data_IF_154137354521
#
_entry.id   IF_154137354521
#
_cell.length_a   1.000
_cell.length_b   1.000
_cell.length_c   1.000
_cell.angle_alpha   90.00
_cell.angle_beta   90.00
_cell.angle_gamma   90.00
#
_symmetry.space_group_name_H-M   'P 1'
#
loop_
_entity.id
_entity.type
_entity.pdbx_description
1 polymer ?
#
# COMPACT_ATOMS: atom_id res chain seq x y z
N UNK A 1 -63.36 -6.95 44.01
CA UNK A 1 -64.55 -7.44 44.80
C UNK A 1 -63.21 -6.90 45.93
N UNK A 2 -63.02 -5.68 47.37
CA UNK A 2 -62.86 -6.07 48.70
C UNK A 2 -61.51 -5.68 48.68
N UNK A 3 -60.67 -4.73 49.06
CA UNK A 3 -59.64 -4.34 49.85
C UNK A 3 -60.25 -4.49 51.35
N UNK A 4 -59.78 -3.86 52.66
CA UNK A 4 -57.94 -3.27 52.12
C UNK A 4 -57.18 -4.30 53.19
N UNK A 5 -56.82 -3.93 54.48
CA UNK A 5 -56.34 -2.77 55.40
C UNK A 5 -54.98 -3.60 55.92
N UNK A 6 -53.98 -2.89 56.67
CA UNK A 6 -53.35 -1.55 56.63
C UNK A 6 -51.86 -1.36 57.38
N UNK A 7 -51.31 -0.20 57.15
CA UNK A 7 -50.44 0.28 58.52
C UNK A 7 -49.28 -0.11 59.24
N UNK A 8 -48.44 0.60 58.76
CA UNK A 8 -46.99 1.08 59.70
C UNK A 8 -47.44 2.24 60.60
N UNK A 9 -46.93 2.69 61.68
CA UNK A 9 -45.24 3.04 61.94
C UNK A 9 -44.37 2.95 62.76
N UNK A 10 -43.39 3.08 63.34
CA UNK A 10 -42.76 3.51 64.28
C UNK A 10 -41.41 3.26 63.93
N UNK A 11 -40.15 4.76 63.53
CA UNK A 11 -40.05 5.59 63.95
C UNK A 11 -38.96 5.61 65.63
N UNK A 12 -37.84 5.62 65.80
CA UNK A 12 -36.73 6.75 66.06
C UNK A 12 -35.36 6.33 65.66
N UNK A 13 -34.52 7.23 65.02
CA UNK A 13 -34.24 8.63 65.76
C UNK A 13 -32.73 8.21 66.86
N UNK A 14 -31.46 9.13 66.90
CA UNK A 14 -31.26 10.33 66.44
C UNK A 14 -29.94 10.60 65.84
N UNK A 15 -29.75 12.03 65.47
CA UNK A 15 -28.34 12.58 65.35
C UNK A 15 -26.94 12.57 65.09
N UNK A 16 -26.42 12.69 64.38
CA UNK A 16 -25.37 14.05 64.13
C UNK A 16 -24.60 13.75 64.65
N UNK A 17 -23.43 15.01 63.62
CA UNK A 17 -23.23 16.28 62.81
C UNK A 17 -22.33 16.28 62.01
N UNK A 18 -22.34 17.51 61.02
CA UNK A 18 -21.43 17.77 59.98
C UNK A 18 -20.38 18.00 60.12
N UNK A 19 -19.18 18.44 58.98
CA UNK A 19 -18.57 18.80 58.97
C UNK A 19 -18.23 19.55 57.20
N UNK A 20 -17.88 21.01 57.16
CA UNK A 20 -17.72 21.67 55.58
C UNK A 20 -16.42 21.85 55.99
N UNK A 21 -15.63 21.62 54.90
CA UNK A 21 -14.95 23.13 54.30
C UNK A 21 -15.05 23.42 52.95
N UNK A 22 -14.28 25.06 52.86
CA UNK A 22 -14.26 25.06 51.17
C UNK A 22 -13.42 26.49 50.96
N UNK A 23 -12.96 26.56 50.05
CA UNK A 23 -11.51 26.73 49.39
C UNK A 23 -10.62 27.88 49.64
N UNK A 24 -9.53 27.64 49.12
CA UNK A 24 -8.64 29.07 49.19
C UNK A 24 -8.40 29.44 47.60
N UNK A 25 -8.68 30.84 47.15
CA UNK A 25 -8.10 31.52 45.66
C UNK A 25 -6.78 31.88 46.40
N UNK A 26 -5.83 32.02 45.34
CA UNK A 26 -4.90 33.31 45.18
C UNK A 26 -5.07 33.68 43.40
N UNK A 27 -5.04 34.48 43.30
CA UNK A 27 -4.89 35.78 42.22
C UNK A 27 -3.15 35.86 42.30
N UNK A 28 -2.76 36.14 40.88
CA UNK A 28 -3.24 36.89 39.39
C UNK A 28 -2.09 36.90 38.52
N UNK A 29 -2.03 37.02 37.18
CA UNK A 29 -1.26 37.49 36.64
C UNK A 29 -1.13 36.88 35.43
N UNK A 30 -1.92 37.38 34.36
CA UNK A 30 -1.66 37.87 32.63
C UNK A 30 -0.56 38.24 32.77
N UNK A 31 0.27 38.14 31.38
CA UNK A 31 1.18 38.43 30.07
C UNK A 31 1.36 37.79 28.97
N UNK A 32 0.92 38.61 27.97
CA UNK A 32 1.05 38.75 26.65
C UNK A 32 2.66 38.50 25.89
N UNK A 33 3.01 37.31 25.39
CA UNK A 33 3.95 37.63 23.73
C UNK A 33 5.67 37.80 24.17
N UNK A 34 6.42 37.20 22.77
CA UNK A 34 7.34 37.43 22.58
C UNK A 34 8.52 36.94 22.30
N UNK A 35 8.92 36.79 20.89
CA UNK A 35 10.06 36.22 20.93
C UNK A 35 11.18 37.21 20.80
N UNK A 36 12.55 36.78 21.84
CA UNK A 36 13.99 37.33 21.44
C UNK A 36 14.41 37.40 19.93
N UNK A 37 14.78 38.98 19.46
CA UNK A 37 15.29 38.31 18.74
C UNK A 37 16.66 38.83 17.77
N UNK A 38 17.29 38.49 16.58
CA UNK A 38 18.50 38.31 16.10
C UNK A 38 19.18 39.57 15.96
N UNK A 39 20.49 39.58 15.66
CA UNK A 39 21.77 40.21 16.34
C UNK A 39 21.82 41.27 17.09
N UNK A 40 23.19 42.09 17.18
CA UNK A 40 24.16 42.48 16.64
C UNK A 40 25.54 42.60 17.11
N UNK A 41 26.47 42.50 16.09
CA UNK A 41 27.83 42.84 16.02
C UNK A 41 29.00 43.37 17.32
N UNK A 42 30.21 43.21 17.59
CA UNK A 42 31.18 43.76 18.24
C UNK A 42 31.89 42.69 19.21
N UNK A 43 33.45 42.89 19.34
CA UNK A 43 34.30 43.71 18.46
C UNK A 43 35.57 43.53 19.71
N UNK A 44 36.77 44.16 18.54
CA UNK A 44 38.21 44.17 19.20
C UNK A 44 39.02 42.78 18.78
N UNK A 45 39.74 42.29 18.26
CA UNK A 45 41.73 43.05 18.05
C UNK A 45 42.13 42.68 18.99
N UNK A 46 43.43 42.09 18.73
CA UNK A 46 44.72 41.65 19.21
C UNK A 46 46.13 41.31 18.81
N UNK A 47 46.34 41.33 17.82
CA UNK A 47 47.70 40.91 16.87
C UNK A 47 47.83 39.82 16.39
N UNK A 48 49.06 39.44 16.07
CA UNK A 48 50.21 39.96 15.42
C UNK A 48 51.50 39.39 15.11
N UNK A 49 51.46 38.84 14.04
CA UNK A 49 53.16 37.87 13.56
C UNK A 49 53.20 38.30 11.84
N UNK A 50 54.53 38.45 11.54
CA UNK A 50 54.84 38.66 10.69
C UNK A 50 55.71 38.32 9.82
N UNK A 51 55.94 38.15 8.66
CA UNK A 51 56.95 37.51 7.65
C UNK A 51 57.12 35.64 7.02
N UNK A 52 57.33 36.07 5.63
CA UNK A 52 58.14 35.51 4.99
C UNK A 52 58.29 33.28 4.87
N UNK A 53 57.15 32.95 4.06
CA UNK A 53 57.89 32.24 2.56
C UNK A 53 58.24 30.84 2.96
N UNK A 54 58.32 29.80 2.54
CA UNK A 54 59.21 28.68 1.38
C UNK A 54 58.29 28.17 0.47
N UNK A 55 58.60 27.41 -0.13
CA UNK A 55 58.40 26.57 -1.47
C UNK A 55 57.29 24.90 -0.74
N UNK A 56 55.95 25.04 -1.68
CA UNK A 56 55.16 23.78 -1.81
C UNK A 56 56.25 22.40 -1.57
N UNK A 57 55.49 21.41 -0.93
CA UNK A 57 54.69 20.54 -2.09
C UNK A 57 53.40 19.60 -1.54
N UNK A 58 52.19 19.30 -2.64
CA UNK A 58 51.74 18.27 -2.65
C UNK A 58 50.42 17.85 -1.59
N UNK A 59 49.86 18.34 -1.59
CA UNK A 59 47.89 17.60 -1.29
C UNK A 59 47.09 16.70 -1.53
N UNK A 60 46.68 15.62 -2.12
CA UNK A 60 45.89 14.77 -2.59
C UNK A 60 44.17 15.11 -3.00
N UNK A 61 43.52 15.22 -3.81
CA UNK A 61 42.25 15.41 -3.82
C UNK A 61 41.70 13.84 -3.24
N UNK A 62 40.16 14.89 -1.90
CA UNK A 62 39.48 13.88 -1.48
C UNK A 62 38.17 14.51 -2.36
N UNK A 63 37.82 13.42 -3.26
CA UNK A 63 36.75 13.79 -4.26
C UNK A 63 36.17 12.76 -4.60
N UNK A 64 35.74 11.62 -3.50
CA UNK A 64 35.19 10.62 -4.01
C UNK A 64 33.98 9.99 -3.15
N UNK A 65 32.46 10.68 -2.87
CA UNK A 65 31.54 9.76 -2.59
C UNK A 65 30.07 9.98 -3.62
N UNK A 66 30.60 10.85 -4.86
CA UNK A 66 29.66 10.51 -5.79
C UNK A 66 29.58 9.68 -7.19
N UNK A 67 30.38 8.74 -6.63
CA UNK A 67 30.78 7.82 -8.10
C UNK A 67 29.80 6.31 -7.88
N UNK A 68 29.89 5.97 -6.16
CA UNK A 68 29.60 4.74 -6.02
C UNK A 68 28.04 4.54 -6.10
N UNK A 69 27.35 5.27 -6.26
CA UNK A 69 25.58 5.73 -6.43
C UNK A 69 25.27 5.38 -8.20
N UNK A 70 26.39 5.89 -8.93
CA UNK A 70 26.26 5.73 -10.04
C UNK A 70 26.48 4.38 -10.71
N UNK A 71 27.74 3.78 -9.84
CA UNK A 71 27.71 2.34 -10.39
C UNK A 71 26.70 1.35 -10.20
N UNK A 72 26.06 1.56 -9.45
CA UNK A 72 25.00 0.44 -9.26
C UNK A 72 23.83 0.52 -10.17
N UNK A 73 23.43 1.58 -10.25
CA UNK A 73 22.24 2.27 -11.09
C UNK A 73 22.86 1.67 -12.75
N UNK A 74 24.28 1.60 -12.76
CA UNK A 74 24.69 1.38 -14.58
C UNK A 74 24.14 -0.33 -14.20
N UNK A 75 24.82 -1.14 -13.21
CA UNK A 75 24.88 -2.59 -13.01
C UNK A 75 23.40 -2.94 -13.46
N UNK A 76 22.17 -2.35 -12.67
CA UNK A 76 20.74 -2.56 -13.01
C UNK A 76 20.63 -2.41 -13.89
N UNK A 77 20.82 -1.44 -15.01
CA UNK A 77 20.41 -0.77 -16.29
C UNK A 77 21.11 -1.99 -17.62
N UNK A 78 21.94 -2.46 -17.13
CA UNK A 78 22.63 -3.79 -17.80
C UNK A 78 22.04 -4.83 -18.02
N UNK A 79 21.04 -4.86 -16.93
CA UNK A 79 20.34 -6.25 -16.83
C UNK A 79 18.86 -5.91 -17.51
N UNK A 80 18.39 -4.86 -17.81
CA UNK A 80 16.94 -4.95 -17.82
C UNK A 80 16.80 -5.32 -19.59
N UNK A 81 15.47 -5.67 -19.93
CA UNK A 81 14.93 -6.14 -21.04
C UNK A 81 15.11 -4.05 -22.34
N UNK A 82 15.89 -4.90 -23.54
CA UNK A 82 15.84 -3.88 -24.45
C UNK A 82 14.51 -3.23 -24.73
N UNK A 83 14.57 -2.29 -24.98
CA UNK A 83 13.44 -1.30 -25.51
C UNK A 83 12.95 -1.82 -27.34
N UNK A 84 13.10 -2.92 -28.02
CA UNK A 84 12.88 -3.64 -29.48
C UNK A 84 11.50 -3.55 -29.35
N UNK A 85 10.81 -3.12 -30.64
CA UNK A 85 10.06 -3.10 -30.81
C UNK A 85 9.36 -4.57 -31.20
N UNK A 86 8.40 -5.10 -30.38
CA UNK A 86 8.30 -6.72 -30.75
C UNK A 86 7.08 -6.39 -31.80
N UNK A 87 7.69 -7.11 -32.96
CA UNK A 87 6.93 -7.54 -33.73
C UNK A 87 5.82 -8.38 -34.04
N UNK A 88 4.26 -8.39 -33.42
CA UNK A 88 3.86 -9.45 -33.03
C UNK A 88 3.74 -10.43 -34.45
N UNK A 89 3.74 -10.31 -35.30
CA UNK A 89 3.50 -11.17 -36.68
C UNK A 89 4.68 -12.30 -36.65
N UNK A 90 6.10 -11.75 -35.99
CA UNK A 90 7.01 -12.92 -36.27
C UNK A 90 7.80 -13.92 -35.04
N UNK A 91 6.99 -13.91 -33.76
CA UNK A 91 7.01 -14.01 -31.98
C UNK A 91 5.67 -14.28 -31.92
N UNK A 92 4.75 -15.71 -32.46
CA UNK A 92 3.41 -15.48 -31.59
C UNK A 92 3.64 -16.04 -30.50
N UNK A 93 3.44 -15.47 -29.55
CA UNK A 93 3.60 -15.63 -27.88
C UNK A 93 2.46 -16.48 -27.89
N UNK A 94 2.73 -17.82 -27.67
CA UNK A 94 1.94 -18.90 -28.35
C UNK A 94 0.48 -19.21 -27.72
N UNK A 95 -0.41 -19.27 -28.88
CA UNK A 95 -2.10 -19.33 -28.43
C UNK A 95 -2.03 -20.79 -27.87
N UNK A 96 -1.09 -21.72 -27.96
CA UNK A 96 -1.54 -22.77 -26.58
C UNK A 96 -1.81 -22.47 -24.88
N UNK A 97 -2.09 -23.34 -24.16
CA UNK A 97 -2.35 -22.92 -22.97
C UNK A 97 -2.48 -21.71 -22.33
N UNK A 98 -2.63 -21.15 -21.39
CA UNK A 98 -2.23 -20.11 -20.56
C UNK A 98 -2.02 -20.51 -19.44
N UNK A 99 -1.13 -19.78 -18.80
CA UNK A 99 -0.93 -20.10 -17.55
C UNK A 99 -0.56 -19.03 -16.83
N UNK A 100 -1.24 -18.55 -15.15
CA UNK A 100 -1.56 -17.55 -15.08
C UNK A 100 -0.04 -17.89 -14.09
N UNK A 101 1.20 -16.74 -13.98
CA UNK A 101 2.18 -16.41 -13.14
C UNK A 101 1.58 -16.51 -11.39
N UNK A 102 0.62 -15.69 -11.20
CA UNK A 102 0.08 -14.94 -9.75
C UNK A 102 -0.66 -15.92 -9.26
N UNK A 103 -1.75 -17.22 -10.08
CA UNK A 103 -1.77 -18.52 -9.71
C UNK A 103 -0.66 -19.22 -9.28
N UNK A 104 0.65 -19.99 -9.88
CA UNK A 104 1.06 -20.19 -9.67
C UNK A 104 2.43 -19.61 -8.33
N UNK A 105 2.30 -18.28 -8.51
CA UNK A 105 2.58 -18.08 -6.89
C UNK A 105 1.93 -18.00 -5.57
N UNK A 106 0.82 -18.39 -5.71
CA UNK A 106 -0.20 -18.49 -4.62
C UNK A 106 -0.07 -19.85 -3.92
N UNK A 107 0.31 -21.03 -4.88
CA UNK A 107 0.04 -22.19 -4.83
C UNK A 107 1.24 -22.73 -3.84
N UNK A 108 0.91 -23.73 -2.93
CA UNK A 108 1.73 -24.10 -1.81
C UNK A 108 2.90 -24.93 -2.49
N UNK A 109 3.77 -24.69 -1.63
CA UNK A 109 4.85 -25.93 -2.14
C UNK A 109 5.30 -27.61 -2.53
N UNK A 110 4.49 -27.85 -2.10
CA UNK A 110 4.23 -29.20 -2.83
C UNK A 110 3.15 -29.03 -3.67
N UNK A 111 1.89 -28.62 -4.24
CA UNK A 111 1.43 -28.88 -5.46
C UNK A 111 2.18 -28.06 -6.61
N UNK A 112 3.64 -26.95 -6.54
CA UNK A 112 4.45 -26.85 -7.84
C UNK A 112 5.46 -27.99 -8.04
N UNK A 113 5.66 -29.01 -6.28
CA UNK A 113 6.46 -30.15 -6.96
C UNK A 113 5.69 -30.88 -7.59
N UNK A 114 4.82 -31.37 -7.41
CA UNK A 114 3.66 -31.92 -8.10
C UNK A 114 3.35 -31.47 -9.68
N UNK A 115 3.42 -30.83 -9.99
CA UNK A 115 3.19 -29.82 -11.14
C UNK A 115 4.34 -29.76 -11.90
N UNK A 116 5.51 -29.28 -11.32
CA UNK A 116 6.97 -29.68 -11.76
C UNK A 116 7.12 -31.20 -12.20
N UNK A 117 6.70 -32.07 -11.65
CA UNK A 117 6.80 -33.73 -12.08
C UNK A 117 6.12 -33.95 -12.96
N UNK A 118 4.44 -33.38 -13.20
CA UNK A 118 3.63 -33.54 -14.39
C UNK A 118 4.51 -33.39 -15.22
N UNK A 119 5.14 -32.24 -15.32
CA UNK A 119 5.90 -31.23 -16.55
C UNK A 119 7.38 -31.68 -16.82
N UNK A 120 7.33 -33.01 -16.40
CA UNK A 120 8.51 -33.99 -15.99
C UNK A 120 9.98 -33.15 -15.68
N UNK A 121 10.05 -32.06 -15.27
CA UNK A 121 11.10 -31.70 -14.50
C UNK A 121 11.90 -32.13 -13.16
N UNK A 122 12.79 -32.97 -13.31
CA UNK A 122 13.11 -33.91 -11.61
C UNK A 122 14.28 -33.25 -11.76
N UNK A 123 15.21 -32.66 -12.10
CA UNK A 123 16.40 -32.05 -11.97
C UNK A 123 16.61 -30.76 -10.74
N UNK A 124 16.99 -30.91 -9.35
CA UNK A 124 16.90 -29.78 -8.42
C UNK A 124 16.05 -29.39 -8.08
N UNK A 125 14.63 -29.03 -8.45
CA UNK A 125 13.34 -28.98 -8.25
C UNK A 125 13.23 -29.73 -6.27
N UNK A 126 13.56 -30.35 -5.59
CA UNK A 126 13.47 -30.41 -4.85
C UNK A 126 14.38 -30.26 -3.67
N UNK A 127 15.27 -28.98 -4.03
CA UNK A 127 16.29 -28.20 -3.06
C UNK A 127 16.16 -26.71 -3.56
N UNK A 128 15.39 -26.44 -4.64
CA UNK A 128 15.17 -25.05 -5.20
C UNK A 128 13.99 -24.65 -4.52
N UNK A 129 14.40 -22.72 -4.51
CA UNK A 129 13.57 -21.91 -3.48
C UNK A 129 12.30 -21.99 -4.43
N UNK A 130 10.93 -21.55 -3.84
CA UNK A 130 9.48 -21.91 -4.50
C UNK A 130 9.92 -20.96 -6.00
N UNK A 131 10.70 -19.72 -5.76
CA UNK A 131 10.62 -18.71 -6.78
C UNK A 131 11.89 -19.64 -8.37
N UNK A 132 12.65 -20.14 -7.73
CA UNK A 132 13.05 -21.14 -8.84
C UNK A 132 12.33 -22.04 -9.35
N UNK A 133 11.40 -22.31 -8.58
CA UNK A 133 10.43 -23.47 -9.14
C UNK A 133 9.68 -23.42 -10.13
N UNK A 134 9.23 -21.65 -9.41
CA UNK A 134 8.03 -21.01 -10.69
C UNK A 134 8.31 -21.22 -12.16
N UNK A 135 9.97 -20.42 -12.16
CA UNK A 135 10.76 -20.37 -13.00
C UNK A 135 11.06 -21.02 -13.89
N UNK A 136 11.37 -22.47 -13.23
CA UNK A 136 11.21 -23.88 -13.94
C UNK A 136 10.08 -24.32 -14.89
N UNK A 137 8.64 -24.20 -13.94
CA UNK A 137 7.77 -24.44 -14.40
C UNK A 137 7.39 -23.79 -15.47
N UNK A 138 7.19 -22.43 -15.86
CA UNK A 138 7.07 -21.44 -16.51
C UNK A 138 7.68 -21.44 -17.73
N UNK A 139 9.09 -21.88 -17.74
CA UNK A 139 10.18 -22.26 -18.93
C UNK A 139 10.20 -23.43 -19.54
N UNK A 140 9.17 -24.67 -19.30
CA UNK A 140 8.85 -25.56 -19.56
C UNK A 140 7.77 -25.42 -20.41
N UNK A 141 6.49 -24.89 -19.98
CA UNK A 141 5.47 -24.61 -20.36
C UNK A 141 5.65 -23.60 -22.17
N UNK A 142 6.27 -22.74 -21.53
CA UNK A 142 6.58 -21.73 -22.46
C UNK A 142 7.80 -22.28 -23.56
N UNK A 143 8.25 -23.37 -23.20
CA UNK A 143 9.00 -24.38 -24.83
C UNK A 143 7.88 -25.48 -25.12
N UNK A 144 6.93 -25.83 -24.35
CA UNK A 144 5.48 -26.30 -25.28
C UNK A 144 4.59 -25.72 -25.98
N UNK A 145 5.07 -24.57 -26.41
CA UNK A 145 4.21 -23.38 -26.43
C UNK A 145 3.26 -22.47 -25.89
N UNK A 146 3.09 -22.64 -24.74
CA UNK A 146 2.22 -22.12 -23.94
C UNK A 146 2.49 -20.98 -23.67
N UNK A 147 1.56 -20.11 -23.71
CA UNK A 147 1.79 -18.65 -23.17
C UNK A 147 1.86 -18.47 -21.61
N UNK A 148 2.04 -17.72 -21.37
CA UNK A 148 2.71 -17.16 -19.96
C UNK A 148 1.58 -15.82 -19.50
N UNK A 149 0.56 -15.81 -18.98
CA UNK A 149 -0.21 -14.14 -17.96
C UNK A 149 0.47 -13.95 -16.49
N UNK A 150 -0.16 -12.96 -16.63
CA UNK A 150 0.41 -11.77 -15.72
C UNK A 150 -0.71 -11.12 -15.66
N UNK A 151 -0.81 -10.46 -13.94
CA UNK A 151 -1.46 -9.20 -13.46
C UNK A 151 -0.68 -8.37 -12.11
N UNK A 152 -0.52 -7.25 -12.59
CA UNK A 152 -0.31 -6.75 -11.20
C UNK A 152 -0.27 -5.20 -11.60
N UNK A 153 -0.04 -4.14 -10.69
CA UNK A 153 0.11 -2.65 -10.47
C UNK A 153 1.64 -2.29 -10.72
N UNK A 154 1.60 -1.47 -11.71
CA UNK A 154 2.30 -0.90 -12.36
C UNK A 154 3.12 0.27 -11.23
N UNK A 155 3.76 0.09 -11.31
CA UNK A 155 5.04 1.24 -10.56
C UNK A 155 6.11 1.94 -11.86
N UNK A 156 5.40 3.43 -11.95
CA UNK A 156 6.59 3.90 -13.19
C UNK A 156 8.45 4.60 -12.27
N UNK A 157 8.97 4.38 -12.62
CA UNK A 157 10.14 4.71 -12.35
C UNK A 157 10.55 6.19 -12.77
N UNK A 158 11.74 6.83 -12.22
CA UNK A 158 12.45 8.39 -12.66
C UNK A 158 12.67 7.80 -14.07
N UNK A 159 13.63 6.79 -14.27
CA UNK A 159 14.12 6.86 -15.87
C UNK A 159 12.90 5.94 -16.83
N UNK A 160 11.69 6.47 -16.46
CA UNK A 160 11.02 6.86 -17.55
C UNK A 160 9.99 4.34 -18.03
N UNK A 161 10.82 3.86 -17.04
CA UNK A 161 10.49 2.38 -17.57
C UNK A 161 9.83 1.86 -15.80
N UNK A 162 8.91 0.94 -16.04
CA UNK A 162 8.19 0.24 -15.28
C UNK A 162 8.05 -0.84 -14.53
N UNK A 163 7.82 -1.50 -13.45
CA UNK A 163 7.57 -3.06 -13.06
C UNK A 163 5.82 -2.77 -12.47
N UNK A 164 5.49 -4.34 -12.98
CA UNK A 164 4.49 -5.07 -12.33
C UNK A 164 4.65 -5.21 -11.11
N UNK A 165 4.04 -5.02 -9.89
CA UNK A 165 3.90 -5.43 -8.80
C UNK A 165 2.66 -5.88 -7.92
N UNK A 166 3.06 -6.91 -7.37
CA UNK A 166 2.03 -7.80 -6.73
C UNK A 166 1.65 -7.58 -6.09
N UNK A 167 -0.37 -7.63 -5.33
CA UNK A 167 -1.14 -6.62 -4.07
C UNK A 167 -0.51 -8.22 -2.84
N UNK A 168 -0.17 -9.28 -3.55
CA UNK A 168 0.00 -10.36 -2.27
C UNK A 168 1.57 -10.32 -1.86
N UNK A 169 2.33 -9.50 -2.30
CA UNK A 169 3.82 -8.68 -1.70
C UNK A 169 3.77 -7.78 -1.12
N UNK A 170 2.43 -6.65 -0.98
CA UNK A 170 1.97 -5.22 -0.57
C UNK A 170 3.20 -4.41 -1.37
N UNK A 171 3.34 -4.43 -2.40
CA UNK A 171 3.67 -4.08 -3.61
C UNK A 171 5.25 -4.19 -3.66
N UNK A 172 5.91 -4.82 -3.05
CA UNK A 172 7.21 -4.78 -2.80
C UNK A 172 7.94 -5.11 -4.34
N UNK A 173 9.56 -4.83 -4.31
CA UNK A 173 9.81 -4.92 -5.39
C UNK A 173 10.58 -6.20 -5.45
N UNK A 174 10.05 -7.18 -5.79
CA UNK A 174 10.08 -8.78 -5.96
C UNK A 174 11.54 -8.75 -7.25
N UNK A 175 12.25 -10.06 -7.51
CA UNK A 175 13.00 -10.36 -8.32
C UNK A 175 12.31 -10.64 -9.30
N UNK A 176 11.30 -11.16 -9.17
CA UNK A 176 10.14 -11.96 -10.36
C UNK A 176 8.92 -11.13 -10.72
N UNK A 177 9.19 -9.75 -10.36
CA UNK A 177 8.32 -8.45 -11.14
C UNK A 177 8.66 -8.21 -12.46
N UNK A 178 7.60 -8.20 -13.37
CA UNK A 178 7.81 -7.94 -14.95
C UNK A 178 7.87 -6.02 -15.21
N UNK A 179 9.14 -6.54 -16.03
CA UNK A 179 9.08 -5.23 -16.38
C UNK A 179 8.66 -4.93 -17.79
N UNK A 180 8.11 -3.75 -17.76
CA UNK A 180 7.38 -2.68 -18.57
C UNK A 180 8.03 -1.60 -19.19
N UNK A 181 8.21 -1.65 -20.07
CA UNK A 181 8.77 -0.62 -21.53
C UNK A 181 8.55 0.81 -21.43
N UNK A 182 8.93 1.98 -21.44
CA UNK A 182 8.64 3.18 -21.67
C UNK A 182 7.52 3.35 -23.09
N UNK A 183 8.56 2.77 -24.01
CA UNK A 183 7.67 2.97 -25.51
C UNK A 183 5.94 2.07 -25.30
N UNK A 184 5.96 1.03 -24.41
CA UNK A 184 4.19 0.51 -23.45
C UNK A 184 3.77 1.55 -23.01
N UNK A 185 4.34 1.76 -22.45
CA UNK A 185 3.83 3.06 -21.20
C UNK A 185 3.79 4.18 -21.72
N UNK A 186 4.07 5.16 -23.07
CA UNK A 186 3.99 6.27 -23.87
C UNK A 186 2.47 5.58 -24.60
N UNK A 187 2.74 4.18 -25.43
CA UNK A 187 1.67 3.46 -26.62
C UNK A 187 0.19 3.94 -25.68
N UNK A 188 0.23 3.36 -24.75
CA UNK A 188 -1.09 2.66 -23.71
C UNK A 188 -1.69 3.77 -23.05
N UNK A 189 -0.32 5.07 -22.87
CA UNK A 189 -0.96 6.06 -21.60
C UNK A 189 -0.64 5.67 -20.25
N UNK A 190 0.18 4.82 -19.66
CA UNK A 190 0.06 4.32 -18.34
C UNK A 190 0.79 4.55 -17.57
N UNK A 191 0.08 5.15 -16.43
CA UNK A 191 0.16 5.55 -14.92
C UNK A 191 0.48 4.78 -14.11
N UNK A 192 1.54 5.19 -12.70
CA UNK A 192 1.83 4.57 -11.87
C UNK A 192 0.01 3.98 -10.99
N UNK A 193 -0.11 2.82 -10.87
CA UNK A 193 -1.54 2.50 -10.19
C UNK A 193 -2.65 1.78 -10.77
N UNK A 194 -2.18 1.97 -12.11
CA UNK A 194 -2.72 1.16 -13.36
C UNK A 194 -2.64 -0.86 -12.96
N UNK A 195 -3.16 -1.12 -12.65
CA UNK A 195 -3.80 -2.60 -12.66
C UNK A 195 -3.58 -3.75 -14.32
N UNK A 196 -2.43 -3.63 -14.55
CA UNK A 196 -2.17 -4.28 -15.77
C UNK A 196 -2.51 -5.95 -15.65
N UNK A 197 -3.08 -6.10 -16.63
CA UNK A 197 -3.02 -8.01 -17.03
C UNK A 197 -2.44 -8.08 -18.38
N UNK A 198 -1.68 -9.05 -18.80
CA UNK A 198 -1.16 -9.52 -20.41
C UNK A 198 -0.36 -10.44 -20.40
N UNK A 199 -0.11 -10.65 -21.40
CA UNK A 199 0.72 -11.93 -21.75
C UNK A 199 2.78 -11.68 -21.36
N UNK A 200 3.12 -12.28 -21.02
CA UNK A 200 4.55 -12.24 -20.79
C UNK A 200 5.78 -12.78 -21.34
N UNK A 201 6.96 -12.18 -21.83
CA UNK A 201 8.31 -13.33 -22.21
C UNK A 201 9.40 -13.52 -21.33
N UNK A 202 9.74 -14.15 -20.97
CA UNK A 202 11.01 -14.75 -20.25
C UNK A 202 11.87 -13.97 -20.69
N UNK A 203 12.99 -13.43 -19.90
CA UNK A 203 14.27 -12.72 -20.20
C UNK A 203 14.88 -13.70 -21.19
N UNK A 204 15.55 -12.94 -21.95
CA UNK A 204 17.13 -13.20 -23.33
C UNK A 204 17.77 -13.60 -22.70
N UNK A 205 18.90 -13.82 -23.30
CA UNK A 205 20.34 -14.00 -22.35
C UNK A 205 20.65 -12.32 -21.91
N UNK A 206 21.15 -12.07 -20.87
CA UNK A 206 21.67 -11.36 -20.10
C UNK A 206 20.66 -10.36 -19.43
N UNK A 207 19.07 -11.02 -19.80
CA UNK A 207 17.90 -9.89 -19.23
C UNK A 207 18.47 -10.85 -17.93
N UNK A 208 17.79 -9.79 -16.92
CA UNK A 208 16.68 -10.72 -15.37
C UNK A 208 15.53 -10.64 -15.41
N UNK A 209 14.84 -9.82 -15.45
CA UNK A 209 13.33 -9.83 -15.49
C UNK A 209 12.33 -10.65 -16.40
N UNK A 210 11.56 -11.15 -16.46
CA UNK A 210 10.26 -11.03 -17.26
C UNK A 210 9.89 -9.88 -17.92
N UNK A 211 9.64 -9.69 -19.02
CA UNK A 211 9.33 -8.50 -19.65
C UNK A 211 7.74 -8.58 -20.43
N UNK A 212 6.89 -7.32 -20.49
CA UNK A 212 5.38 -7.68 -20.73
C UNK A 212 5.59 -7.50 -22.24
N UNK A 213 4.76 -8.57 -22.95
CA UNK A 213 4.90 -8.85 -24.21
C UNK A 213 3.69 -7.87 -25.42
N UNK A 214 2.72 -8.30 -24.33
CA UNK A 214 1.55 -7.79 -24.97
C UNK A 214 0.70 -7.18 -23.56
N UNK A 215 0.19 -6.19 -23.68
CA UNK A 215 -1.18 -5.74 -23.00
C UNK A 215 -2.86 -6.26 -23.54
N UNK A 216 -2.95 -7.15 -22.55
CA UNK A 216 -4.98 -7.95 -22.80
C UNK A 216 -5.71 -6.47 -22.31
N UNK A 217 -5.40 -6.12 -20.60
CA UNK A 217 -6.19 -5.02 -20.32
C UNK A 217 -5.66 -4.40 -19.09
N UNK A 218 -6.67 -3.16 -19.18
CA UNK A 218 -5.57 -2.39 -18.25
C UNK A 218 -7.28 -1.55 -16.86
N UNK A 219 -7.12 -1.77 -15.80
CA UNK A 219 -7.68 -2.25 -14.44
C UNK A 219 -9.22 -2.67 -14.75
N UNK A 220 -9.04 -4.19 -15.88
CA UNK A 220 -10.12 -5.12 -16.11
C UNK A 220 -11.12 -4.32 -17.43
N UNK A 221 -10.49 -3.44 -18.36
CA UNK A 221 -10.84 -2.83 -19.37
C UNK A 221 -9.94 -3.30 -20.51
N UNK A 222 -10.57 -3.23 -22.04
CA UNK A 222 -9.61 -3.38 -22.94
C UNK A 222 -8.80 -2.38 -23.43
N UNK A 223 -7.77 -1.82 -23.60
CA UNK A 223 -6.90 -0.85 -23.46
C UNK A 223 -7.04 0.15 -24.31
N UNK A 224 -8.23 0.38 -25.24
CA UNK A 224 -8.76 1.25 -26.05
C UNK A 224 -9.79 1.84 -25.08
N UNK A 225 -10.38 1.24 -24.33
CA UNK A 225 -11.30 2.26 -23.39
C UNK A 225 -10.97 3.41 -22.24
N UNK A 226 -9.27 2.76 -22.09
CA UNK A 226 -8.00 4.03 -21.38
C UNK A 226 -8.00 4.96 -22.00
N UNK A 227 -8.57 5.63 -23.16
CA UNK A 227 -7.77 6.40 -23.95
C UNK A 227 -9.18 7.54 -23.85
N UNK A 228 -9.39 7.69 -23.03
CA UNK A 228 -10.98 8.07 -23.29
C UNK A 228 -10.99 9.22 -21.92
N UNK A 229 -10.14 8.41 -21.12
CA UNK A 229 -10.55 9.03 -19.44
C UNK A 229 -10.13 10.18 -18.98
N UNK A 230 -11.20 10.57 -18.15
CA UNK A 230 -10.87 11.86 -17.49
C UNK A 230 -9.76 11.59 -16.06
N UNK A 231 -8.58 12.19 -16.01
CA UNK A 231 -7.78 12.04 -14.99
C UNK A 231 -8.30 12.45 -13.63
N UNK A 232 -8.18 11.52 -13.01
CA UNK A 232 -8.21 12.35 -11.29
C UNK A 232 -8.18 13.92 -10.71
N UNK A 233 -6.92 14.35 -11.37
CA UNK A 233 -6.91 15.47 -10.70
C UNK A 233 -7.79 16.51 -11.38
N UNK A 234 -8.29 16.32 -12.83
CA UNK A 234 -9.37 16.89 -13.15
C UNK A 234 -10.95 16.75 -13.25
N UNK A 235 -11.36 15.71 -12.00
CA UNK A 235 -12.79 15.62 -11.39
C UNK A 235 -12.93 16.63 -10.52
N UNK A 236 -14.21 17.17 -10.94
CA UNK A 236 -14.95 18.27 -9.92
C UNK A 236 -15.56 17.49 -8.82
N UNK A 237 -14.42 18.20 -7.25
CA UNK A 237 -14.49 17.62 -5.48
C UNK A 237 -16.45 18.18 -5.78
N UNK A 238 -17.18 17.08 -4.70
CA UNK A 238 -18.00 17.16 -4.28
C UNK A 238 -18.09 16.70 -3.08
N UNK A 239 -19.22 17.03 -2.45
CA UNK A 239 -19.71 16.58 -0.92
C UNK A 239 -20.53 15.56 -1.20
N UNK A 240 -19.68 14.62 -0.20
CA UNK A 240 -20.95 12.73 -0.43
C UNK A 240 -22.12 13.02 -0.21
N UNK A 241 -22.82 12.34 -1.43
CA UNK A 241 -24.28 12.62 -1.66
C UNK A 241 -25.28 11.06 -1.34
N UNK A 242 -24.15 10.40 -0.96
CA UNK A 242 -24.05 8.67 -0.92
C UNK A 242 -23.98 8.39 0.32
N UNK A 243 -24.78 7.80 1.16
CA UNK A 243 -24.40 6.95 2.94
C UNK A 243 -23.79 5.75 2.34
N UNK A 244 -22.81 5.33 2.90
CA UNK A 244 -22.75 3.38 3.15
C UNK A 244 -23.28 3.35 4.14
N UNK A 245 -24.20 2.66 4.53
CA UNK A 245 -24.97 2.37 5.84
C UNK A 245 -24.19 0.91 6.32
N UNK A 246 -23.73 1.21 7.37
CA UNK A 246 -22.99 0.11 8.31
C UNK A 246 -24.17 -0.78 8.92
N UNK A 247 -25.14 -0.57 9.60
CA UNK A 247 -25.80 -1.66 9.82
C UNK A 247 -26.38 -3.07 8.96
N UNK A 248 -25.80 -3.84 9.53
CA UNK A 248 -25.57 -4.88 8.85
C UNK A 248 -27.16 -5.73 8.84
N UNK A 249 -28.15 -5.45 9.62
CA UNK A 249 -29.40 -5.91 10.25
C UNK A 249 -29.57 -6.99 10.71
N UNK A 250 -28.49 -7.82 11.24
CA UNK A 250 -28.62 -8.96 11.71
C UNK A 250 -28.80 -9.29 13.15
N UNK A 251 -28.90 -8.11 13.87
CA UNK A 251 -29.07 -8.45 15.33
C UNK A 251 -27.80 -9.23 16.17
N UNK A 252 -26.90 -8.65 15.75
CA UNK A 252 -25.36 -9.50 16.41
C UNK A 252 -24.84 -8.46 17.35
N UNK A 253 -24.28 -8.46 18.31
CA UNK A 253 -23.75 -7.40 19.35
C UNK A 253 -22.24 -6.98 18.42
N UNK A 254 -22.14 -6.94 17.27
CA UNK A 254 -20.91 -6.16 16.83
C UNK A 254 -21.93 -5.78 15.70
N UNK A 255 -22.97 -5.50 15.43
CA UNK A 255 -23.49 -4.74 14.25
C UNK A 255 -23.80 -3.29 15.25
N UNK A 256 -23.85 -3.73 16.45
CA UNK A 256 -23.99 -2.66 17.37
C UNK A 256 -23.02 -1.35 17.22
N UNK A 257 -22.16 -1.18 16.98
CA UNK A 257 -20.84 -0.76 16.18
C UNK A 257 -21.45 0.65 15.00
N UNK A 258 -21.35 -0.68 14.29
CA UNK A 258 -22.46 -0.19 12.35
C UNK A 258 -23.63 0.97 13.02
N UNK A 259 -24.65 0.89 13.82
CA UNK A 259 -25.40 1.15 13.98
C UNK A 259 -25.37 2.48 14.80
N UNK A 260 -24.48 2.35 15.36
CA UNK A 260 -23.91 3.62 16.03
C UNK A 260 -23.19 4.45 15.13
N UNK A 261 -22.56 4.12 14.43
CA UNK A 261 -22.00 5.03 13.83
C UNK A 261 -22.72 5.31 12.73
N UNK A 262 -23.28 5.42 11.74
CA UNK A 262 -25.23 5.33 11.03
C UNK A 262 -25.82 6.25 11.60
N UNK A 263 -25.81 6.82 12.97
CA UNK A 263 -26.27 7.85 13.80
C UNK A 263 -25.85 8.51 14.09
N UNK A 264 -24.59 8.80 14.72
CA UNK A 264 -23.63 9.43 14.91
C UNK A 264 -22.66 10.34 14.47
N UNK A 265 -21.86 9.59 13.41
CA UNK A 265 -20.90 9.58 12.12
C UNK A 265 -21.36 9.15 11.04
N UNK A 266 -22.30 9.78 10.26
CA UNK A 266 -22.44 9.09 8.96
C UNK A 266 -21.48 8.92 7.57
N UNK A 267 -21.01 7.66 7.53
CA UNK A 267 -20.31 7.85 6.12
C UNK A 267 -20.72 7.71 4.94
N UNK A 268 -20.12 8.31 4.20
CA UNK A 268 -20.53 8.84 2.47
C UNK A 268 -19.45 8.25 1.15
N UNK A 269 -19.92 7.50 0.51
CA UNK A 269 -19.50 7.38 -0.99
C UNK A 269 -18.05 9.14 -0.72
N UNK A 270 -17.09 9.18 -1.13
CA UNK A 270 -15.85 10.18 -1.21
C UNK A 270 -15.79 10.52 0.44
N UNK A 271 -16.31 10.29 1.52
CA UNK A 271 -15.79 10.53 2.77
C UNK A 271 -14.58 10.79 3.69
N UNK A 272 -14.18 11.98 3.91
CA UNK A 272 -13.06 11.87 4.92
C UNK A 272 -13.10 11.81 5.79
N UNK A 273 -12.77 10.40 7.02
CA UNK A 273 -13.24 10.64 7.90
C UNK A 273 -11.65 10.22 8.82
N UNK A 274 -11.76 10.51 10.25
CA UNK A 274 -10.55 10.42 10.97
C UNK A 274 -11.08 9.80 12.51
N UNK A 275 -10.92 8.07 12.82
CA UNK A 275 -11.31 7.80 14.06
C UNK A 275 -10.04 8.02 14.86
N UNK A 276 -10.43 8.73 15.82
CA UNK A 276 -9.51 9.72 16.75
C UNK A 276 -9.44 8.18 17.96
N UNK A 277 -8.40 7.76 18.65
CA UNK A 277 -8.90 6.85 19.39
C UNK A 277 -7.39 6.92 20.76
N UNK A 278 -7.43 6.14 21.68
CA UNK A 278 -6.53 6.32 22.78
C UNK A 278 -5.74 4.46 22.43
N UNK A 279 -4.76 4.48 22.51
CA UNK A 279 -4.16 3.01 22.40
C UNK A 279 -4.84 2.22 23.47
N UNK A 280 -5.04 0.98 22.77
CA UNK A 280 -6.17 0.14 23.69
C UNK A 280 -8.10 0.22 23.08
N UNK A 281 -8.26 1.39 23.29
CA UNK A 281 -9.58 1.51 23.00
C UNK A 281 -10.44 1.09 22.04
N UNK A 282 -9.65 0.57 20.88
CA UNK A 282 -10.95 -1.09 20.31
C UNK A 282 -10.48 -0.40 18.69
N UNK A 283 -9.44 0.61 18.13
CA UNK A 283 -9.29 0.98 17.12
C UNK A 283 -9.94 -0.23 15.82
N UNK A 284 -9.01 -1.19 16.04
CA UNK A 284 -8.44 -2.45 15.18
C UNK A 284 -9.99 -3.04 14.97
N UNK A 285 -10.93 -3.03 15.78
CA UNK A 285 -11.92 -4.00 16.45
C UNK A 285 -12.78 -3.06 15.70
N UNK A 286 -13.32 -1.83 15.39
CA UNK A 286 -14.04 -0.50 14.93
C UNK A 286 -13.69 -0.22 13.39
N UNK A 287 -12.15 -0.66 13.24
CA UNK A 287 -12.00 -0.88 11.60
C UNK A 287 -12.65 -1.84 11.10
N UNK A 288 -12.55 -3.47 11.79
CA UNK A 288 -12.86 -4.49 10.97
C UNK A 288 -14.43 -4.29 10.91
N UNK A 289 -14.97 -3.79 12.08
CA UNK A 289 -16.57 -3.80 12.07
C UNK A 289 -17.15 -2.95 10.46
N UNK A 290 -16.70 -1.60 10.51
CA UNK A 290 -16.54 -0.94 9.14
C UNK A 290 -16.51 -1.64 7.97
N UNK A 291 -15.56 -2.33 7.75
CA UNK A 291 -14.63 -3.65 6.83
C UNK A 291 -15.52 -4.56 6.47
N UNK A 292 -16.08 -5.40 7.50
CA UNK A 292 -17.14 -6.35 7.54
C UNK A 292 -18.43 -5.59 7.02
N UNK A 293 -18.78 -4.68 7.40
CA UNK A 293 -20.11 -3.91 7.20
C UNK A 293 -19.88 -3.75 5.50
N UNK A 294 -18.96 -2.99 5.13
CA UNK A 294 -18.92 -2.44 4.00
C UNK A 294 -19.20 -3.53 2.94
N UNK A 295 -18.08 -4.68 3.43
CA UNK A 295 -18.35 -5.57 2.55
C UNK A 295 -19.15 -6.69 2.20
N UNK A 296 -20.36 -6.63 3.32
CA UNK A 296 -21.60 -7.36 3.37
C UNK A 296 -22.38 -6.70 2.31
N UNK A 297 -22.37 -4.99 2.59
CA UNK A 297 -23.60 -4.28 2.70
C UNK A 297 -23.65 -3.46 0.94
N UNK A 298 -22.30 -3.47 0.86
CA UNK A 298 -21.17 -2.90 -0.96
C UNK A 298 -20.60 -3.58 -1.55
N UNK A 299 -20.86 -4.77 -1.86
CA UNK A 299 -19.88 -5.82 -2.58
C UNK A 299 -19.32 -5.11 -3.54
N UNK A 300 -19.79 -4.11 -4.05
CA UNK A 300 -19.46 -3.86 -5.73
C UNK A 300 -18.19 -2.35 -5.91
N UNK A 301 -18.08 -2.42 -3.86
CA UNK A 301 -16.99 -1.03 -3.43
C UNK A 301 -15.81 -1.48 -3.58
N UNK A 302 -15.12 -1.51 -4.09
CA UNK A 302 -13.38 -1.67 -3.72
C UNK A 302 -12.37 -1.18 -2.88
N UNK A 303 -12.33 -1.83 -1.86
CA UNK A 303 -12.25 -1.94 -0.12
C UNK A 303 -10.46 -2.25 -0.07
N UNK A 304 -9.99 -1.31 0.13
CA UNK A 304 -8.49 -1.93 0.45
C UNK A 304 -8.20 -1.51 1.95
N UNK A 305 -7.33 -2.09 2.51
CA UNK A 305 -7.05 -2.13 4.17
C UNK A 305 -5.56 -1.87 4.04
N UNK A 306 -4.83 -0.67 4.10
CA UNK A 306 -3.42 -0.24 4.59
C UNK A 306 -3.40 0.12 5.55
N UNK A 307 -2.72 -1.07 6.39
CA UNK A 307 -1.70 -1.36 7.10
C UNK A 307 -0.18 -0.79 7.17
N UNK A 308 -0.03 0.40 8.15
CA UNK A 308 1.62 1.22 7.97
C UNK A 308 1.84 1.30 9.59
N UNK A 309 3.16 0.71 9.88
CA UNK A 309 4.13 0.94 11.20
C UNK A 309 3.16 -0.13 12.14
N UNK A 310 2.78 -0.90 11.52
CA UNK A 310 1.53 -1.92 12.33
C UNK A 310 2.44 -3.44 12.69
N UNK A 311 1.54 -4.30 13.93
CA UNK A 311 2.41 -5.79 14.09
C UNK A 311 2.04 -6.34 13.25
N UNK A 312 2.80 -7.10 12.88
CA UNK A 312 2.40 -8.86 12.25
C UNK A 312 1.31 -9.42 12.41
N UNK A 313 0.76 -9.47 13.99
CA UNK A 313 0.14 -10.39 14.54
C UNK A 313 -1.40 -9.51 13.83
N UNK A 314 -1.21 -8.21 13.58
CA UNK A 314 -2.34 -7.49 13.70
C UNK A 314 -2.51 -7.60 11.99
N UNK A 315 -1.67 -7.18 11.63
CA UNK A 315 -2.07 -7.45 9.99
C UNK A 315 -2.40 -8.85 9.51
N UNK A 316 -1.85 -10.22 10.25
CA UNK A 316 -2.11 -11.56 9.68
C UNK A 316 -3.73 -11.57 10.36
N UNK A 317 -4.36 -10.98 11.78
CA UNK A 317 -5.63 -10.83 11.95
C UNK A 317 -6.65 -10.16 11.18
N UNK A 318 -6.06 -9.29 10.43
CA UNK A 318 -6.85 -8.62 9.45
C UNK A 318 -7.36 -9.27 8.55
N UNK A 319 -5.76 -9.36 7.87
CA UNK A 319 -6.28 -10.75 6.37
C UNK A 319 -6.84 -11.45 6.50
N UNK A 320 -7.53 -12.28 7.90
CA UNK A 320 -8.37 -13.59 7.63
C UNK A 320 -9.57 -13.01 8.42
N UNK A 321 -9.72 -11.64 9.02
CA UNK A 321 -10.80 -11.39 9.43
C UNK A 321 -11.85 -10.48 8.28
N UNK A 322 -11.33 -10.29 7.07
CA UNK A 322 -11.82 -9.00 6.26
C UNK A 322 -11.62 -9.63 4.91
N UNK A 323 -12.79 -9.56 4.09
CA UNK A 323 -12.66 -10.02 2.32
C UNK A 323 -12.19 -8.94 2.10
N UNK A 324 -10.60 -8.17 1.95
CA UNK A 324 -10.74 -6.66 1.01
C UNK A 324 -9.06 -7.21 0.38
N UNK A 325 -8.94 -6.14 0.03
CA UNK A 325 -7.73 -5.97 -0.40
C UNK A 325 -6.91 -5.54 0.52
N UNK A 326 -5.86 -6.39 1.41
CA UNK A 326 -5.36 -6.06 2.87
C UNK A 326 -3.59 -6.09 2.14
N UNK A 327 -3.25 -4.30 2.22
CA UNK A 327 -1.79 -4.30 1.82
C UNK A 327 -1.30 -3.49 2.86
N UNK A 328 0.31 -4.31 3.65
CA UNK A 328 0.62 -3.29 4.74
C UNK A 328 2.73 -3.43 5.00
N UNK A 329 2.44 -2.48 5.42
CA UNK A 329 4.21 -2.45 5.92
C UNK A 329 4.59 -2.35 7.34
N UNK A 330 4.87 -3.39 7.51
CA UNK A 330 4.97 -3.59 9.45
C UNK A 330 6.22 -2.54 9.53
N UNK A 331 6.29 -2.35 11.42
CA UNK A 331 7.04 -2.04 11.82
C UNK A 331 8.29 -2.15 11.85
N UNK A 332 8.79 -3.36 11.58
CA UNK A 332 10.08 -3.90 11.02
C UNK A 332 10.94 -3.01 9.69
N UNK A 333 10.18 -2.48 8.73
CA UNK A 333 10.26 -1.89 7.50
C UNK A 333 10.74 -0.59 7.79
N UNK A 334 11.13 0.05 6.92
CA UNK A 334 11.86 0.95 7.07
C UNK A 334 10.83 2.63 6.38
N UNK A 335 10.86 3.70 7.25
CA UNK A 335 9.60 4.53 6.54
C UNK A 335 10.10 5.16 5.46
N UNK A 336 11.06 5.29 4.73
CA UNK A 336 10.82 4.61 3.12
C UNK A 336 10.24 3.81 2.56
N UNK A 337 10.11 2.38 3.12
CA UNK A 337 8.73 1.66 2.42
C UNK A 337 7.57 1.71 2.69
N UNK A 338 7.01 2.78 3.89
CA UNK A 338 6.01 2.94 4.58
C UNK A 338 5.64 3.89 3.25
N UNK A 339 6.42 4.88 3.30
CA UNK A 339 5.86 5.91 1.85
C UNK A 339 5.58 5.29 0.56
N UNK A 340 6.62 4.51 0.29
CA UNK A 340 6.49 3.71 -1.31
C UNK A 340 5.04 3.04 -1.39
N UNK A 341 4.42 1.85 -0.06
CA UNK A 341 3.46 0.87 -0.26
C UNK A 341 2.23 2.41 -0.44
N UNK A 342 2.16 3.35 0.65
CA UNK A 342 0.70 4.18 0.61
C UNK A 342 0.98 4.94 -0.47
N UNK A 343 2.30 5.45 -1.45
CA UNK A 343 2.07 6.08 -2.88
C UNK A 343 1.36 5.18 -3.58
N UNK A 344 1.97 4.00 -3.76
CA UNK A 344 1.23 2.58 -4.61
C UNK A 344 -0.29 2.73 -4.71
N UNK A 345 -0.56 2.60 -3.31
CA UNK A 345 -1.88 2.45 -3.07
C UNK A 345 -2.84 3.73 -3.42
N UNK A 346 -2.20 5.03 -3.02
CA UNK A 346 -3.21 6.22 -3.15
C UNK A 346 -3.68 5.60 -5.01
N UNK A 347 -2.39 6.14 -5.60
CA UNK A 347 -2.44 5.99 -7.38
C UNK A 347 -3.12 4.89 -7.40
N UNK A 348 -2.96 3.62 -7.01
CA UNK A 348 -4.24 2.45 -7.28
C UNK A 348 -5.39 3.29 -7.17
N UNK A 349 -6.12 3.72 -5.99
CA UNK A 349 -6.81 3.81 -5.75
C UNK A 349 -7.50 5.10 -6.82
N UNK A 350 -6.63 6.16 -6.72
CA UNK A 350 -6.87 7.05 -7.96
C UNK A 350 -7.54 6.35 -9.43
N UNK A 351 -6.71 5.33 -9.89
CA UNK A 351 -6.77 4.80 -10.72
C UNK A 351 -8.25 4.33 -10.95
N UNK A 352 -8.46 3.29 -10.13
CA UNK A 352 -9.89 2.76 -9.66
C UNK A 352 -11.15 4.18 -9.58
N UNK A 353 -10.98 4.97 -9.21
CA UNK A 353 -11.93 6.21 -8.87
C UNK A 353 -12.02 6.85 -10.68
N UNK A 354 -10.59 6.70 -11.38
CA UNK A 354 -10.95 7.17 -12.99
C UNK A 354 -11.95 6.29 -13.72
N UNK A 355 -11.90 5.20 -13.17
CA UNK A 355 -12.88 4.20 -13.79
C UNK A 355 -14.20 4.30 -13.63
N UNK A 356 -14.58 4.85 -12.64
CA UNK A 356 -15.95 5.38 -11.71
C UNK A 356 -16.26 4.31 -10.53
N UNK A 357 -15.16 3.59 -10.53
CA UNK A 357 -15.15 2.68 -9.06
C UNK A 357 -15.34 3.71 -7.81
N UNK A 358 -16.28 3.19 -6.72
CA UNK A 358 -16.28 3.68 -5.41
C UNK A 358 -15.40 3.00 -4.92
N UNK A 359 -14.26 3.51 -4.30
CA UNK A 359 -13.16 2.74 -2.93
C UNK A 359 -13.13 3.43 -1.80
N UNK A 360 -13.05 2.63 -1.17
CA UNK A 360 -12.83 2.91 0.34
C UNK A 360 -10.96 2.72 0.87
#
# INVERSE_FOLDING_TARGET
>A
MSEPDNKDPGESRTSDARAESKPRETQSGDNIAANPPSAESGGGEGGGGERQGVNRPQGRHGRNRGRDRNRDRNQQRMQLPQDEEYDESRNGGGDGPLIDLNELKRKPAQQLLDLAEELGIQEGVARARKQDIVFMILKAHARAGGGVSVQGVLEILQDGFGFLRGPDESYLAGADDIYVSPSQIRRFNLRTGDYIAGRVRNPKEGERYFALLRVDTINGEPPEASKNKVLFENLTPLFPRKMFHLERGNGSTEDITGRILDLIAPVGRGQRGMIVSQPKAGKTMMLQNIAQALVQNYPEAHLIILLIDERPEEVTEMQRSVRAEVISSTFDEPAVRHVQVAEMVIERAKRLVEHKKDVV
#
